data_IF_186837109394
#
_entry.id   IF_186837109394
#
_cell.length_a   1.000
_cell.length_b   1.000
_cell.length_c   1.000
_cell.angle_alpha   90.00
_cell.angle_beta   90.00
_cell.angle_gamma   90.00
#
_symmetry.space_group_name_H-M   'P 1'
#
loop_
_entity.id
_entity.type
_entity.pdbx_description
1 polymer ?
#
# COMPACT_ATOMS: atom_id res chain seq x y z
N UNK A 1 20.91 -13.79 8.98
CA UNK A 1 20.32 -12.64 8.00
C UNK A 1 19.10 -12.20 8.42
N UNK A 2 19.17 -10.97 8.40
CA UNK A 2 18.43 -9.58 8.73
C UNK A 2 17.00 -9.26 7.68
N UNK A 3 16.04 -9.04 8.46
CA UNK A 3 15.04 -8.44 7.80
C UNK A 3 15.12 -6.94 8.05
N UNK A 4 15.13 -6.29 6.72
CA UNK A 4 14.90 -4.66 6.68
C UNK A 4 13.88 -4.35 5.95
N UNK A 5 12.55 -3.42 6.42
CA UNK A 5 12.02 -2.82 5.98
C UNK A 5 12.21 -1.15 5.42
N UNK A 6 12.14 -0.60 4.59
CA UNK A 6 12.75 0.53 3.72
C UNK A 6 11.40 0.96 3.79
N UNK A 7 10.71 1.82 4.87
CA UNK A 7 9.89 2.56 4.95
C UNK A 7 9.59 3.15 5.97
N UNK A 8 8.91 4.36 6.21
CA UNK A 8 8.90 5.11 7.15
C UNK A 8 7.47 4.80 7.45
N UNK A 9 6.51 4.68 6.62
CA UNK A 9 5.09 4.55 7.13
C UNK A 9 4.52 3.73 8.56
N UNK A 10 4.04 4.40 9.10
CA UNK A 10 3.87 3.52 10.54
C UNK A 10 2.75 2.16 10.00
N UNK A 11 2.11 2.21 9.31
CA UNK A 11 0.47 1.42 8.78
C UNK A 11 1.68 0.70 7.75
N UNK A 12 2.34 0.65 7.45
CA UNK A 12 3.30 -0.58 7.11
C UNK A 12 3.89 -1.38 7.75
N UNK A 13 4.70 -0.92 9.44
CA UNK A 13 4.83 -1.40 10.30
C UNK A 13 4.36 -2.46 11.10
N UNK A 14 2.76 -2.17 10.78
CA UNK A 14 1.67 -2.18 11.61
C UNK A 14 1.42 -4.00 10.97
N UNK A 15 1.51 -3.82 10.09
CA UNK A 15 0.94 -4.91 8.59
C UNK A 15 1.79 -5.69 9.15
N UNK A 16 3.03 -5.37 9.09
CA UNK A 16 4.35 -6.05 8.47
C UNK A 16 4.53 -6.82 10.18
N UNK A 17 3.92 -6.39 11.09
CA UNK A 17 4.20 -6.97 12.24
C UNK A 17 3.39 -8.07 12.70
N UNK A 18 2.15 -8.05 11.55
CA UNK A 18 1.42 -9.30 11.76
C UNK A 18 1.72 -10.13 11.00
N UNK A 19 3.19 -10.76 9.96
CA UNK A 19 3.70 -11.57 9.97
C UNK A 19 4.63 -12.30 11.04
N UNK A 20 4.62 -11.86 12.33
CA UNK A 20 5.62 -12.58 13.11
C UNK A 20 7.20 -12.29 12.60
N UNK A 21 7.43 -11.39 11.58
CA UNK A 21 8.79 -11.59 11.28
C UNK A 21 9.49 -10.51 12.08
N UNK A 22 10.94 -10.49 12.41
CA UNK A 22 11.38 -9.72 13.12
C UNK A 22 12.14 -8.83 12.10
N UNK A 23 12.31 -7.91 12.37
CA UNK A 23 12.98 -6.61 11.31
C UNK A 23 13.03 -5.44 11.64
N UNK A 24 14.19 -4.78 11.09
CA UNK A 24 14.71 -3.15 11.79
C UNK A 24 13.78 -2.13 9.99
N UNK A 25 13.52 -1.20 10.78
CA UNK A 25 13.63 -0.08 9.74
C UNK A 25 14.42 0.93 9.36
N UNK A 26 14.34 1.04 8.45
CA UNK A 26 15.43 1.81 7.52
C UNK A 26 15.10 2.67 6.81
N UNK A 27 15.65 3.40 6.27
CA UNK A 27 15.31 4.66 5.13
C UNK A 27 15.76 4.46 3.84
N UNK A 28 14.63 4.86 2.83
CA UNK A 28 14.40 4.36 1.70
C UNK A 28 14.41 5.29 0.78
N UNK A 29 14.81 6.94 0.33
CA UNK A 29 14.44 7.42 -0.15
C UNK A 29 15.34 7.46 -1.34
N UNK A 30 13.53 7.98 -1.96
CA UNK A 30 14.05 7.85 -3.59
C UNK A 30 12.94 9.05 -4.55
N UNK A 31 13.30 9.39 -5.71
CA UNK A 31 12.52 10.45 -6.43
C UNK A 31 11.05 10.04 -6.38
N UNK A 32 10.07 10.15 -5.90
CA UNK A 32 8.56 9.96 -5.84
C UNK A 32 7.98 10.60 -7.23
N UNK A 33 8.90 11.55 -7.59
CA UNK A 33 8.13 12.08 -9.33
C UNK A 33 7.71 10.85 -10.11
N UNK A 34 6.45 11.13 -10.45
CA UNK A 34 5.89 10.34 -12.01
C UNK A 34 6.58 10.20 -13.02
N UNK A 35 6.82 9.26 -14.03
CA UNK A 35 7.65 9.82 -14.98
C UNK A 35 6.73 9.73 -16.37
N UNK A 36 7.47 10.56 -16.92
CA UNK A 36 6.01 10.99 -18.46
C UNK A 36 5.72 9.55 -18.90
N UNK A 37 4.56 9.63 -18.97
CA UNK A 37 3.53 8.32 -19.75
C UNK A 37 3.80 7.33 -18.64
N UNK A 38 4.42 7.00 -17.46
CA UNK A 38 4.08 6.06 -16.55
C UNK A 38 2.73 5.30 -16.18
N UNK A 39 2.15 4.63 -16.45
CA UNK A 39 1.06 4.05 -15.63
C UNK A 39 0.84 3.90 -14.16
N UNK A 40 0.23 3.40 -13.23
CA UNK A 40 0.17 3.68 -11.84
C UNK A 40 0.63 2.41 -11.18
N UNK A 41 0.93 1.11 -12.32
CA UNK A 41 1.05 -0.19 -11.69
C UNK A 41 2.86 -0.30 -11.83
N UNK A 42 3.31 0.67 -13.06
CA UNK A 42 4.51 0.67 -13.40
C UNK A 42 5.16 2.00 -12.66
N UNK A 43 4.84 2.82 -11.64
CA UNK A 43 4.86 3.59 -11.59
C UNK A 43 5.28 3.40 -9.28
N UNK A 44 4.08 2.49 -9.16
CA UNK A 44 4.32 1.86 -7.57
C UNK A 44 5.33 0.82 -7.60
N UNK A 45 5.16 -0.08 -8.84
CA UNK A 45 6.41 -0.98 -9.03
C UNK A 45 7.79 -0.64 -8.62
N UNK A 46 8.16 0.36 -9.68
CA UNK A 46 9.39 1.36 -9.89
C UNK A 46 9.95 1.77 -8.37
N UNK A 47 9.08 2.78 -7.92
CA UNK A 47 8.86 3.19 -6.48
C UNK A 47 9.23 1.72 -5.17
N UNK A 48 8.96 0.89 -5.47
CA UNK A 48 9.20 -0.47 -4.70
C UNK A 48 10.77 -0.56 -4.63
N UNK A 49 10.44 -1.05 -6.23
CA UNK A 49 11.76 -1.42 -6.11
C UNK A 49 12.85 -0.78 -5.82
N UNK A 50 13.41 0.71 -6.43
CA UNK A 50 14.55 1.65 -5.93
C UNK A 50 14.49 1.48 -4.40
N UNK A 51 13.46 2.15 -3.46
CA UNK A 51 13.05 1.83 -2.32
C UNK A 51 13.78 0.56 -1.41
N UNK A 52 13.77 -0.39 -2.10
CA UNK A 52 14.63 -1.92 -2.03
C UNK A 52 15.72 -1.44 -2.34
N UNK A 53 16.58 -1.02 -2.89
CA UNK A 53 17.91 -0.65 -3.89
C UNK A 53 18.54 0.27 -2.65
N UNK A 54 17.75 1.48 -2.17
CA UNK A 54 18.13 2.44 -1.66
C UNK A 54 18.24 2.11 -0.17
N UNK A 55 17.14 1.15 0.26
CA UNK A 55 17.65 0.58 2.05
C UNK A 55 18.46 -0.58 1.94
N UNK A 56 19.02 -1.09 0.97
CA UNK A 56 20.19 -2.24 0.98
C UNK A 56 21.43 -1.62 1.08
N UNK A 57 21.40 -0.34 1.07
CA UNK A 57 22.88 0.32 2.13
C UNK A 57 22.81 0.34 3.74
N UNK A 58 21.70 -0.15 4.53
CA UNK A 58 21.76 -0.49 5.75
C UNK A 58 22.13 -1.55 6.25
N UNK A 59 22.00 -2.72 5.48
CA UNK A 59 22.26 -3.92 5.55
C UNK A 59 23.72 -4.85 4.96
N UNK A 60 23.66 -5.99 5.12
CA UNK A 60 24.99 -6.87 4.89
C UNK A 60 24.69 -7.79 3.20
N UNK A 61 25.44 -8.27 2.83
CA UNK A 61 25.15 -8.95 1.89
C UNK A 61 24.04 -10.18 2.23
N UNK A 62 23.25 -11.17 1.68
CA UNK A 62 22.30 -11.67 1.90
C UNK A 62 20.99 -11.63 3.29
N UNK A 63 20.85 -10.13 3.61
CA UNK A 63 20.17 -9.58 4.26
C UNK A 63 18.78 -9.10 3.25
N UNK A 64 18.10 -9.38 3.60
CA UNK A 64 16.64 -8.82 2.63
C UNK A 64 15.61 -7.52 3.02
N UNK A 65 15.69 -6.73 2.37
CA UNK A 65 14.93 -5.62 2.04
C UNK A 65 13.26 -5.93 2.03
N UNK A 66 12.49 -5.09 2.33
CA UNK A 66 10.80 -5.30 1.78
C UNK A 66 10.93 -3.41 1.74
N UNK A 67 9.96 -3.29 0.84
CA UNK A 67 9.28 -1.99 0.11
C UNK A 67 8.17 -2.26 -0.59
N UNK A 68 7.64 -1.30 -0.37
CA UNK A 68 6.16 -1.06 -0.74
C UNK A 68 5.94 0.56 -1.60
N UNK A 69 5.19 1.16 -2.32
CA UNK A 69 4.52 1.84 -2.59
C UNK A 69 3.35 2.20 -2.76
N UNK A 70 1.94 3.08 -2.76
CA UNK A 70 0.76 3.04 -2.72
C UNK A 70 0.48 4.31 -3.62
N UNK A 71 -0.11 3.95 -4.07
CA UNK A 71 -1.18 5.20 -5.11
C UNK A 71 -2.42 5.08 -5.51
N UNK A 72 -3.27 6.19 -5.06
CA UNK A 72 -4.44 6.61 -4.97
C UNK A 72 -4.66 6.71 -6.22
N UNK A 73 -5.43 6.15 -7.18
CA UNK A 73 -6.22 6.63 -8.58
C UNK A 73 -7.77 6.85 -8.99
N UNK A 74 -7.45 7.49 -9.59
CA UNK A 74 -8.83 7.82 -10.14
C UNK A 74 -8.53 8.06 -11.43
N UNK A 75 -9.99 7.77 -12.60
CA UNK A 75 -10.01 8.24 -14.13
C UNK A 75 -10.84 9.47 -13.99
N UNK A 76 -10.09 9.93 -15.08
CA UNK A 76 -10.62 11.75 -15.32
C UNK A 76 -10.33 11.52 -17.27
N UNK A 77 -11.66 12.20 -17.79
CA UNK A 77 -11.49 11.94 -19.09
C UNK A 77 -10.92 10.73 -19.78
N UNK A 78 -11.05 9.27 -19.11
CA UNK A 78 -10.45 8.26 -19.48
C UNK A 78 -9.01 7.87 -18.89
N UNK A 79 -8.47 9.01 -18.48
CA UNK A 79 -6.90 8.80 -17.74
C UNK A 79 -6.86 8.85 -16.68
N UNK A 80 -5.70 7.68 -16.40
CA UNK A 80 -5.34 7.77 -14.96
C UNK A 80 -4.82 9.25 -14.30
N UNK A 81 -5.92 9.20 -13.26
CA UNK A 81 -4.82 10.44 -12.50
C UNK A 81 -4.47 10.14 -11.36
N UNK A 82 -3.28 10.08 -10.60
CA UNK A 82 -2.62 9.41 -9.68
C UNK A 82 -2.70 10.79 -8.93
N UNK A 83 -3.70 10.47 -7.55
CA UNK A 83 -3.78 11.05 -6.35
C UNK A 83 -2.86 11.37 -5.21
N UNK A 84 -2.08 12.41 -5.18
CA UNK A 84 -1.15 12.09 -4.16
C UNK A 84 -1.31 12.63 -2.63
N UNK A 85 -0.65 13.61 -1.63
CA UNK A 85 -0.97 13.42 -0.31
C UNK A 85 -1.26 15.01 -0.52
N UNK A 86 -2.36 15.50 -0.02
CA UNK A 86 -2.74 16.78 0.15
C UNK A 86 -1.35 18.08 0.61
N UNK A 87 -1.94 19.05 -0.03
CA UNK A 87 -0.51 19.87 0.26
C UNK A 87 -1.05 20.51 1.85
N UNK A 88 -2.44 20.67 1.53
CA UNK A 88 -3.03 21.41 2.88
C UNK A 88 -4.36 21.26 2.97
N UNK A 89 -5.20 21.29 3.74
CA UNK A 89 -7.07 21.63 4.30
C UNK A 89 -7.52 21.68 3.10
N UNK A 90 -7.31 22.43 2.33
CA UNK A 90 -8.30 22.70 1.15
C UNK A 90 -8.04 21.55 0.26
N UNK A 91 -7.26 21.02 -0.25
CA UNK A 91 -6.32 20.32 -1.37
C UNK A 91 -6.98 18.68 -0.62
N UNK A 92 -7.36 18.51 0.37
CA UNK A 92 -7.51 17.46 1.08
C UNK A 92 -9.33 17.48 1.06
N UNK A 93 -9.91 18.77 1.22
CA UNK A 93 -10.95 18.88 0.75
C UNK A 93 -11.77 18.46 -0.23
N UNK A 94 -10.69 19.45 -1.16
CA UNK A 94 -11.37 19.19 -2.72
C UNK A 94 -11.04 17.36 -3.12
N UNK A 95 -9.94 16.95 -2.66
CA UNK A 95 -9.74 15.41 -3.30
C UNK A 95 -11.00 13.98 -2.40
N UNK A 96 -11.59 14.76 -0.58
CA UNK A 96 -12.45 13.84 -0.87
C UNK A 96 -13.87 14.23 -1.11
N UNK A 97 -14.23 15.73 -1.88
CA UNK A 97 -15.32 16.08 -2.72
C UNK A 97 -15.30 15.56 -3.99
N UNK A 98 -13.85 15.20 -4.58
CA UNK A 98 -14.02 14.14 -5.66
C UNK A 98 -14.13 12.85 -5.34
N UNK A 99 -14.16 12.08 -4.33
CA UNK A 99 -13.95 10.72 -4.47
C UNK A 99 -15.18 10.33 -4.04
N UNK A 100 -15.93 11.21 -3.51
CA UNK A 100 -17.25 11.09 -2.46
C UNK A 100 -18.27 10.32 -3.54
N UNK A 101 -18.95 9.12 -3.23
CA UNK A 101 -19.61 8.25 -3.80
C UNK A 101 -19.45 7.46 -5.43
N UNK A 102 -17.84 7.63 -5.04
CA UNK A 102 -17.07 7.28 -6.64
C UNK A 102 -16.44 6.01 -6.28
N UNK A 103 -16.37 4.97 -7.11
CA UNK A 103 -15.09 4.02 -7.10
C UNK A 103 -13.55 4.71 -7.91
N UNK A 104 -12.87 4.48 -6.72
CA UNK A 104 -11.64 4.70 -7.40
C UNK A 104 -10.26 3.45 -7.07
N UNK A 105 -9.32 3.71 -7.33
CA UNK A 105 -7.99 2.70 -7.50
C UNK A 105 -7.15 2.56 -6.49
N UNK A 106 -6.66 1.93 -5.50
CA UNK A 106 -5.31 1.55 -5.31
C UNK A 106 -4.74 0.54 -5.47
N UNK A 107 -3.67 0.95 -5.68
CA UNK A 107 -2.31 0.06 -6.01
C UNK A 107 -1.06 0.16 -4.86
N UNK A 108 -0.84 -0.53 -4.84
CA UNK A 108 0.45 -0.55 -3.98
C UNK A 108 1.44 -2.06 -5.28
N UNK A 109 2.64 -1.34 -4.84
CA UNK A 109 3.69 -2.00 -5.66
C UNK A 109 4.60 -2.90 -4.29
N UNK A 110 4.82 -3.75 -3.96
CA UNK A 110 5.62 -4.71 -3.25
C UNK A 110 6.96 -5.14 -3.91
N UNK A 111 7.69 -4.73 -3.09
CA UNK A 111 9.31 -5.82 -3.42
C UNK A 111 10.10 -6.23 -2.54
N UNK A 112 11.10 -7.03 -3.08
CA UNK A 112 11.77 -8.17 -2.24
C UNK A 112 12.89 -7.95 -2.35
N UNK A 113 13.97 -7.67 -2.16
CA UNK A 113 15.60 -7.69 -2.89
C UNK A 113 16.55 -8.44 -1.66
N UNK A 114 16.98 -9.17 -1.95
CA UNK A 114 18.15 -9.83 -1.39
C UNK A 114 19.72 -8.93 -1.22
N UNK A 115 20.10 -8.62 -0.53
CA UNK A 115 21.43 -7.74 -1.19
C UNK A 115 22.35 -8.37 -1.32
N UNK A 116 22.97 -8.44 -2.64
CA UNK A 116 23.83 -9.19 -3.77
C UNK A 116 22.95 -9.64 -4.54
N UNK A 117 22.05 -9.36 -4.92
CA UNK A 117 20.98 -10.12 -6.38
C UNK A 117 21.10 -8.54 -6.79
N UNK A 118 21.07 -8.35 -8.36
CA UNK A 118 20.72 -7.38 -9.30
C UNK A 118 19.59 -6.94 -8.99
N UNK A 119 18.65 -7.56 -9.28
CA UNK A 119 17.29 -7.07 -9.15
C UNK A 119 16.06 -7.77 -8.33
N UNK A 120 15.15 -6.74 -7.56
CA UNK A 120 14.42 -7.67 -6.20
C UNK A 120 13.06 -8.37 -6.95
N UNK A 121 12.93 -8.87 -6.30
CA UNK A 121 11.29 -9.89 -7.15
C UNK A 121 10.31 -8.94 -6.37
N UNK A 122 9.20 -8.59 -7.30
CA UNK A 122 8.51 -7.59 -6.86
C UNK A 122 6.83 -8.03 -7.78
N UNK A 123 6.02 -7.24 -6.86
CA UNK A 123 4.70 -7.74 -7.48
C UNK A 123 3.67 -6.36 -6.90
N UNK A 124 2.84 -6.33 -7.57
CA UNK A 124 1.49 -5.04 -7.86
C UNK A 124 -0.24 -5.86 -7.14
N UNK A 125 -0.48 -5.20 -6.11
CA UNK A 125 -1.83 -5.42 -5.68
C UNK A 125 -2.86 -4.27 -6.46
N UNK A 126 -3.66 -4.27 -7.18
CA UNK A 126 -5.01 -3.30 -7.01
C UNK A 126 -6.10 -4.26 -6.56
N UNK A 127 -6.83 -2.90 -5.96
CA UNK A 127 -8.01 -2.81 -5.61
C UNK A 127 -9.01 -1.81 -4.88
N UNK A 128 -10.27 -2.10 -6.32
CA UNK A 128 -10.83 -1.14 -6.40
C UNK A 128 -11.85 -0.44 -4.96
N UNK A 129 -11.81 0.86 -4.88
CA UNK A 129 -12.41 1.01 -3.11
C UNK A 129 -13.89 1.90 -3.44
N UNK A 130 -14.57 1.34 -3.15
CA UNK A 130 -15.68 2.32 -3.39
C UNK A 130 -15.87 3.33 -2.18
N UNK A 131 -15.68 4.54 -2.76
CA UNK A 131 -16.22 5.50 -1.38
C UNK A 131 -17.72 5.71 -1.13
N UNK A 132 -18.32 5.68 0.17
CA UNK A 132 -19.54 5.83 0.97
C UNK A 132 -19.44 7.47 0.12
N UNK A 133 -21.27 7.74 -0.07
CA UNK A 133 -21.62 9.05 -0.08
C UNK A 133 -21.44 9.97 1.44
N UNK A 134 -20.66 10.52 2.05
CA UNK A 134 -20.41 11.48 3.20
C UNK A 134 -20.82 12.48 2.95
N UNK A 135 -21.24 13.06 3.79
CA UNK A 135 -21.74 14.52 3.90
C UNK A 135 -20.78 15.75 4.21
N UNK A 136 -21.13 16.96 3.79
CA UNK A 136 -19.71 17.81 4.01
C UNK A 136 -19.54 18.05 5.35
N UNK A 137 -20.36 18.30 6.07
CA UNK A 137 -20.19 18.24 7.55
C UNK A 137 -18.82 16.81 7.50
N UNK A 138 -19.09 15.75 7.35
CA UNK A 138 -18.26 15.05 7.81
C UNK A 138 -16.92 15.09 7.26
N UNK A 139 -16.79 15.78 5.85
CA UNK A 139 -16.01 15.77 5.63
C UNK A 139 -14.52 16.99 6.33
N UNK A 140 -15.36 18.12 6.38
CA UNK A 140 -14.96 19.29 7.65
C UNK A 140 -14.40 18.86 8.66
N UNK A 141 -15.66 17.62 9.05
CA UNK A 141 -14.94 17.42 10.92
C UNK A 141 -13.59 16.63 10.42
N UNK A 142 -13.82 15.35 9.42
CA UNK A 142 -12.43 14.83 9.06
C UNK A 142 -11.23 15.29 8.97
N UNK A 143 -11.22 16.54 7.87
CA UNK A 143 -10.34 17.35 7.47
C UNK A 143 -9.66 18.10 8.96
N UNK A 144 -10.55 18.60 9.89
CA UNK A 144 -10.22 19.21 10.72
C UNK A 144 -9.31 18.72 11.67
N UNK A 145 -9.50 17.12 12.09
CA UNK A 145 -8.29 16.13 12.53
C UNK A 145 -7.13 16.40 12.41
N UNK A 146 -6.53 16.98 10.88
CA UNK A 146 -5.55 16.83 10.31
C UNK A 146 -5.25 15.67 9.84
N UNK A 147 -5.85 14.18 10.25
CA UNK A 147 -5.48 12.89 9.74
C UNK A 147 -5.51 12.80 8.44
N UNK A 148 -6.38 13.26 7.55
CA UNK A 148 -5.93 13.68 6.17
C UNK A 148 -4.44 13.46 5.28
N UNK A 149 -3.61 14.53 6.03
CA UNK A 149 -2.59 15.70 5.23
C UNK A 149 -1.27 14.76 5.03
N UNK A 150 -1.46 13.34 5.68
CA UNK A 150 -0.37 12.45 5.39
C UNK A 150 -0.51 11.27 3.98
N UNK A 151 -1.58 11.29 4.03
CA UNK A 151 -2.39 10.06 2.73
C UNK A 151 -2.75 10.19 1.46
N UNK A 152 -2.68 9.32 0.23
CA UNK A 152 -2.50 9.69 -0.40
C UNK A 152 -4.00 9.67 -0.88
N UNK A 153 -4.88 10.41 -1.87
CA UNK A 153 -6.18 10.72 -1.76
C UNK A 153 -7.06 10.84 -0.42
N UNK A 154 -5.90 11.77 0.40
CA UNK A 154 -6.71 12.18 1.84
C UNK A 154 -7.85 11.73 2.35
N UNK A 155 -7.22 10.11 2.53
CA UNK A 155 -8.26 9.61 3.64
C UNK A 155 -7.71 8.12 4.14
N UNK A 156 -8.12 7.81 5.23
CA UNK A 156 -7.50 6.79 5.92
C UNK A 156 -8.59 5.36 6.01
N UNK A 157 -8.64 4.32 5.15
CA UNK A 157 -9.67 3.24 5.38
C UNK A 157 -10.30 3.12 6.57
N UNK A 158 -9.41 2.86 7.50
CA UNK A 158 -9.34 2.23 8.91
C UNK A 158 -9.55 3.56 9.96
N UNK A 159 -10.31 4.84 9.25
CA UNK A 159 -10.84 5.78 10.14
C UNK A 159 -11.73 5.22 10.99
N UNK A 160 -11.98 5.64 12.17
CA UNK A 160 -12.80 4.93 13.39
C UNK A 160 -13.89 5.58 13.03
N UNK A 161 -14.16 6.66 12.94
CA UNK A 161 -15.40 7.76 12.82
C UNK A 161 -15.68 7.77 11.25
N UNK A 162 -14.86 8.65 10.75
CA UNK A 162 -15.15 8.73 9.10
C UNK A 162 -15.61 7.66 8.49
N UNK A 163 -15.01 6.06 8.60
CA UNK A 163 -15.24 5.25 7.78
C UNK A 163 -15.86 5.54 6.21
N UNK A 164 -14.69 5.87 5.22
CA UNK A 164 -15.26 6.67 4.28
C UNK A 164 -15.53 5.49 2.76
N UNK A 165 -15.30 4.20 3.58
CA UNK A 165 -15.28 3.16 1.95
C UNK A 165 -16.46 2.33 2.88
N UNK A 166 -17.32 1.61 1.45
CA UNK A 166 -18.38 0.53 2.36
C UNK A 166 -18.10 -0.62 1.02
N UNK A 167 -18.56 -1.79 1.28
CA UNK A 167 -18.71 -2.82 0.28
C UNK A 167 -17.45 -3.09 -0.22
N UNK A 168 -16.10 -2.84 0.18
CA UNK A 168 -14.82 -3.14 -0.09
C UNK A 168 -14.99 -4.51 -0.51
N UNK A 169 -14.70 -5.19 -1.89
CA UNK A 169 -14.28 -6.58 -2.35
C UNK A 169 -12.72 -6.54 -3.02
N UNK A 170 -11.89 -6.37 -1.81
CA UNK A 170 -10.76 -6.54 -2.27
C UNK A 170 -10.09 -6.63 -1.31
N UNK A 171 -8.46 -6.62 -1.42
CA UNK A 171 -7.35 -6.10 -0.34
C UNK A 171 -7.73 -5.22 0.52
N UNK A 172 -8.24 -5.55 1.90
CA UNK A 172 -8.08 -4.12 2.65
C UNK A 172 -6.75 -3.50 3.52
N UNK A 173 -5.56 -4.84 3.24
CA UNK A 173 -3.91 -4.26 3.54
C UNK A 173 -3.53 -3.43 2.41
N UNK A 174 -3.97 -4.22 1.53
CA UNK A 174 -3.34 -2.77 -0.16
C UNK A 174 -3.88 -1.59 0.36
N UNK A 175 -5.21 -1.56 1.02
CA UNK A 175 -5.12 -0.14 0.93
C UNK A 175 -4.65 0.66 1.78
N UNK A 176 -4.50 -0.28 2.83
CA UNK A 176 -3.41 0.53 3.94
C UNK A 176 -2.11 0.65 3.70
N UNK A 177 -1.62 0.31 2.44
CA UNK A 177 -0.02 0.07 1.61
C UNK A 177 0.55 -0.93 1.73
N UNK A 178 0.55 -2.00 2.41
CA UNK A 178 1.29 -2.96 2.50
C UNK A 178 0.25 -4.74 1.60
N UNK A 179 0.62 -5.19 0.85
CA UNK A 179 -0.73 -6.35 0.59
C UNK A 179 0.25 -7.55 1.07
N UNK A 180 -0.01 -7.95 2.35
CA UNK A 180 0.71 -9.02 2.77
C UNK A 180 0.43 -10.54 1.92
N UNK A 181 -0.33 -10.80 1.74
CA UNK A 181 -0.29 -11.88 0.59
C UNK A 181 0.28 -11.64 -0.68
N UNK A 182 0.39 -10.85 -0.94
CA UNK A 182 1.37 -10.37 -2.64
C UNK A 182 3.12 -10.84 -2.11
N UNK A 183 3.16 -9.87 -0.40
CA UNK A 183 4.51 -9.89 0.31
C UNK A 183 5.16 -11.16 0.60
N UNK A 184 3.88 -11.77 1.16
CA UNK A 184 3.96 -13.18 1.57
C UNK A 184 4.41 -14.40 0.75
N UNK A 185 4.02 -14.36 -0.71
CA UNK A 185 4.59 -14.79 -1.72
C UNK A 185 6.00 -14.65 -2.31
N UNK A 186 6.32 -13.55 -2.53
CA UNK A 186 7.92 -12.97 -2.98
C UNK A 186 8.54 -13.26 -1.67
N UNK A 187 8.48 -13.41 -0.19
CA UNK A 187 9.31 -14.05 0.68
C UNK A 187 9.14 -15.29 0.36
N UNK A 188 8.35 -16.14 0.29
CA UNK A 188 8.29 -17.29 -0.39
C UNK A 188 9.08 -18.15 -1.02
N UNK A 189 9.18 -16.96 -2.49
CA UNK A 189 10.02 -17.11 -3.18
C UNK A 189 11.74 -17.06 -2.77
N UNK A 190 12.50 -16.02 -1.88
CA UNK A 190 12.87 -16.06 -1.53
C UNK A 190 13.63 -17.20 -0.11
N UNK A 191 12.48 -18.16 0.18
CA UNK A 191 13.17 -18.97 0.67
C UNK A 191 12.54 -18.48 2.24
N UNK A 192 11.79 -17.69 2.49
CA UNK A 192 11.78 -17.45 3.86
C UNK A 192 9.78 -17.26 4.01
N UNK A 193 9.16 -18.05 4.64
CA UNK A 193 7.55 -18.44 5.39
C UNK A 193 7.75 -17.63 6.84
N UNK A 194 7.03 -17.14 6.33
CA UNK A 194 6.38 -16.49 7.35
C UNK A 194 5.96 -17.14 8.97
N UNK A 195 6.60 -16.90 9.87
CA UNK A 195 6.25 -18.15 11.60
C UNK A 195 4.68 -18.29 11.80
N UNK A 196 3.87 -17.58 11.28
CA UNK A 196 2.52 -17.25 11.30
C UNK A 196 1.08 -17.57 10.17
N UNK A 197 -0.08 -18.01 10.40
CA UNK A 197 -0.82 -17.67 9.05
C UNK A 197 -1.13 -16.27 8.96
N UNK A 198 -0.34 -15.80 8.27
CA UNK A 198 -0.59 -14.06 7.45
C UNK A 198 -2.40 -13.98 7.26
N UNK A 199 -2.53 -14.93 6.72
CA UNK A 199 -3.98 -14.97 6.25
C UNK A 199 -5.65 -14.01 7.13
N UNK A 200 -5.11 -15.33 8.41
CA UNK A 200 -5.98 -15.34 9.64
C UNK A 200 -5.38 -14.41 10.22
N UNK A 201 -4.16 -13.91 10.61
CA UNK A 201 -3.48 -12.61 11.43
C UNK A 201 -4.10 -11.22 10.82
N UNK A 202 -3.88 -11.50 9.57
CA UNK A 202 -4.60 -9.55 8.25
C UNK A 202 -6.13 -10.00 8.75
N UNK A 203 -7.13 -10.96 8.61
CA UNK A 203 -8.50 -10.75 8.92
C UNK A 203 -8.71 -10.42 9.85
N UNK A 204 -8.21 -11.28 10.98
CA UNK A 204 -8.29 -11.16 12.33
C UNK A 204 -8.06 -9.53 12.84
N UNK A 205 -6.81 -8.96 12.48
CA UNK A 205 -6.56 -7.87 13.23
C UNK A 205 -7.43 -6.48 12.29
N UNK A 206 -7.37 -6.46 10.87
CA UNK A 206 -8.35 -5.35 10.53
C UNK A 206 -10.08 -5.96 10.13
N UNK A 207 -10.30 -6.77 11.21
CA UNK A 207 -11.62 -7.34 11.36
C UNK A 207 -12.62 -7.22 10.24
N UNK A 208 -12.04 -7.89 8.56
CA UNK A 208 -11.99 -7.89 7.40
C UNK A 208 -11.96 -8.92 6.91
N UNK A 209 -12.98 -9.68 6.60
CA UNK A 209 -13.13 -10.99 5.67
C UNK A 209 -12.58 -10.88 4.29
N UNK A 210 -11.63 -11.20 4.09
CA UNK A 210 -10.69 -10.87 2.49
C UNK A 210 -11.17 -11.80 1.71
N UNK A 211 -12.10 -11.19 0.62
CA UNK A 211 -12.40 -12.02 -0.48
C UNK A 211 -11.70 -12.94 -1.68
N UNK A 212 -10.18 -12.29 -1.29
CA UNK A 212 -8.84 -12.63 -2.34
C UNK A 212 -7.62 -12.93 -2.00
N UNK A 213 -7.78 -13.30 -0.63
CA UNK A 213 -6.65 -13.85 0.00
C UNK A 213 -6.07 -15.14 -0.46
N UNK A 214 -6.97 -15.99 -1.11
CA UNK A 214 -6.51 -17.49 -1.37
C UNK A 214 -6.02 -17.52 -3.43
N UNK A 215 -6.78 -16.32 -4.39
CA UNK A 215 -6.50 -16.43 -5.32
C UNK A 215 -5.40 -15.76 -5.26
N UNK A 216 -4.51 -14.83 -4.90
CA UNK A 216 -3.43 -14.24 -4.53
C UNK A 216 -2.29 -14.75 -3.79
N UNK A 217 -2.60 -15.49 -2.86
CA UNK A 217 -1.14 -16.61 -2.55
C UNK A 217 -1.39 -18.12 -3.52
N UNK A 218 -2.06 -18.14 -4.33
CA UNK A 218 -2.21 -19.10 -5.75
C UNK A 218 -1.57 -18.79 -6.87
N UNK A 219 -0.93 -17.41 -6.62
CA UNK A 219 -0.51 -16.78 -7.89
C UNK A 219 -1.90 -16.32 -8.66
N UNK A 220 -2.60 -16.47 -9.25
CA UNK A 220 -3.66 -16.01 -9.65
C UNK A 220 -3.49 -14.06 -9.72
N UNK A 221 -3.24 -13.51 -10.88
CA UNK A 221 -3.37 -12.00 -10.69
C UNK A 221 -4.99 -11.56 -11.09
N UNK A 222 -5.26 -11.07 -10.17
CA UNK A 222 -6.87 -10.20 -10.02
C UNK A 222 -7.01 -9.38 -11.23
N UNK A 223 -6.37 -8.56 -11.66
CA UNK A 223 -6.45 -7.59 -12.71
C UNK A 223 -5.55 -7.87 -13.83
N UNK A 224 -6.13 -7.33 -15.00
CA UNK A 224 -5.16 -7.44 -16.72
C UNK A 224 -4.50 -6.42 -16.91
#
# INVERSE_FOLDING_TARGET
MRLLLASNSPRRRELLNLSQWSFQVVMGEVNEHPLPSERSSEYVLRLAQEKTKSGAAHGNVGDLVIAADTAVVDRENGAELILGKPQDALEARSMLYWLRGRVHRVYSGVAVLRIGDINPLSDVCITDVPMRNYSDEEIEAYVATGDPLDKAGAYAIQHPVFKPVERLQGCYANVMGLPLCHLTRLMMQMGETPPTDITAACQQALGYHCPVYAKILSGVRLYK
#
